data_IF_579665452446
#
_entry.id   IF_579665452446
#
_cell.length_a   1.000
_cell.length_b   1.000
_cell.length_c   1.000
_cell.angle_alpha   90.00
_cell.angle_beta   90.00
_cell.angle_gamma   90.00
#
_symmetry.space_group_name_H-M   'P 1'
#
loop_
_entity.id
_entity.type
_entity.pdbx_description
1 polymer ?
#
# COMPACT_ATOMS: atom_id res chain seq x y z
N UNK A 1 15.35 13.79 18.58
CA UNK A 1 16.15 14.49 17.12
C UNK A 1 17.04 13.39 16.63
N UNK A 2 16.12 12.60 16.35
CA UNK A 2 16.71 11.21 15.13
C UNK A 2 17.61 12.16 14.10
N UNK A 3 18.13 12.77 14.39
CA UNK A 3 19.16 13.36 12.79
C UNK A 3 20.00 12.04 12.11
N UNK A 4 18.77 12.32 10.84
CA UNK A 4 19.89 11.23 9.54
C UNK A 4 21.11 11.18 9.96
N UNK A 5 22.13 10.90 9.39
CA UNK A 5 23.19 10.97 8.90
C UNK A 5 23.34 11.47 7.50
N UNK A 6 24.06 12.29 6.70
CA UNK A 6 23.97 12.75 5.65
C UNK A 6 24.35 11.33 4.84
N UNK A 7 24.93 10.03 5.30
CA UNK A 7 25.44 8.79 4.42
C UNK A 7 24.27 8.18 4.16
N UNK A 8 22.70 8.35 4.77
CA UNK A 8 21.65 7.68 4.92
C UNK A 8 20.77 8.23 3.31
N UNK A 9 20.90 9.78 3.43
CA UNK A 9 20.27 10.25 2.60
C UNK A 9 21.06 10.09 1.06
N UNK A 10 23.00 10.42 1.10
CA UNK A 10 23.37 9.91 -0.11
C UNK A 10 23.12 8.25 -0.93
N UNK A 11 22.80 7.25 0.58
CA UNK A 11 22.37 6.33 -0.03
C UNK A 11 20.77 6.12 -1.00
N UNK A 12 19.80 6.99 -0.66
CA UNK A 12 18.46 7.21 -1.04
C UNK A 12 18.58 7.53 -2.47
N UNK A 13 19.14 8.83 -2.26
CA UNK A 13 20.14 9.43 -4.17
C UNK A 13 20.60 8.63 -4.66
N UNK A 14 21.54 7.75 -4.28
CA UNK A 14 22.46 6.89 -5.11
C UNK A 14 21.44 5.34 -5.30
N UNK A 15 20.85 4.81 -4.80
CA UNK A 15 19.57 4.57 -5.10
C UNK A 15 18.74 4.67 -6.62
N UNK A 16 18.23 5.85 -6.59
CA UNK A 16 17.93 6.82 -7.45
C UNK A 16 18.74 7.07 -8.94
N UNK A 17 20.16 7.02 -8.83
CA UNK A 17 20.49 6.90 -10.18
C UNK A 17 20.21 6.14 -11.25
N UNK A 18 19.98 5.06 -10.79
CA UNK A 18 19.69 3.47 -11.79
C UNK A 18 18.16 3.82 -11.64
N UNK A 19 17.20 4.24 -10.68
CA UNK A 19 15.81 3.90 -10.81
C UNK A 19 14.92 4.39 -11.63
N UNK A 20 14.29 3.46 -12.05
CA UNK A 20 13.07 3.80 -12.92
C UNK A 20 12.05 4.66 -12.68
N UNK A 21 12.10 5.89 -13.18
CA UNK A 21 11.62 7.28 -12.63
C UNK A 21 10.16 7.17 -13.15
N UNK A 22 9.45 6.38 -14.13
CA UNK A 22 8.30 6.12 -14.37
C UNK A 22 7.96 5.05 -13.20
N UNK A 23 8.33 4.67 -12.09
CA UNK A 23 7.35 4.12 -11.01
C UNK A 23 7.89 4.76 -10.04
N UNK A 24 6.56 5.05 -9.65
CA UNK A 24 6.66 5.92 -8.04
C UNK A 24 6.07 5.50 -6.99
N UNK A 25 7.07 4.96 -5.81
CA UNK A 25 6.30 5.09 -4.55
C UNK A 25 5.77 6.07 -3.45
N UNK A 26 4.41 6.36 -4.39
CA UNK A 26 4.02 7.81 -3.59
C UNK A 26 3.68 7.64 -1.94
N UNK A 27 4.08 8.18 -1.35
CA UNK A 27 3.86 8.61 0.51
C UNK A 27 2.63 9.30 0.18
N UNK A 28 1.54 9.22 1.09
CA UNK A 28 0.50 9.83 0.75
C UNK A 28 -0.17 10.99 2.18
N UNK A 29 0.31 9.94 3.15
CA UNK A 29 0.57 10.25 4.85
C UNK A 29 1.20 9.87 5.46
N UNK A 30 1.66 10.19 6.49
CA UNK A 30 2.66 9.55 7.85
C UNK A 30 2.03 8.54 9.01
N UNK A 31 0.62 8.98 8.53
CA UNK A 31 0.12 8.26 10.13
C UNK A 31 -0.63 6.63 9.83
N UNK A 32 -0.36 6.46 10.92
CA UNK A 32 -0.43 4.65 10.88
C UNK A 32 -1.12 4.19 12.10
N UNK A 33 -1.97 3.32 11.58
CA UNK A 33 -2.65 2.50 12.69
C UNK A 33 -1.60 1.88 13.80
N UNK A 34 -0.33 1.08 12.84
CA UNK A 34 0.29 0.07 13.15
C UNK A 34 1.71 0.89 14.41
N UNK A 35 1.98 0.69 15.29
CA UNK A 35 3.10 0.68 15.79
C UNK A 35 4.64 -0.09 15.19
N UNK A 36 4.69 -0.33 14.67
CA UNK A 36 5.39 -1.54 14.71
C UNK A 36 7.15 -1.39 14.47
N UNK A 37 7.88 -1.76 15.16
CA UNK A 37 9.39 -1.91 15.85
C UNK A 37 10.22 -1.37 15.03
N UNK A 38 9.89 -2.31 13.59
CA UNK A 38 10.39 -2.72 12.66
C UNK A 38 10.27 -1.70 11.80
N UNK A 39 9.50 -0.87 11.57
CA UNK A 39 8.51 0.15 10.71
C UNK A 39 10.02 0.34 9.47
N UNK A 40 9.95 0.62 8.54
CA UNK A 40 11.17 0.98 7.75
C UNK A 40 10.68 2.32 7.77
N UNK A 41 9.80 3.08 8.06
CA UNK A 41 9.48 4.81 8.13
C UNK A 41 10.19 5.02 9.18
N UNK A 42 10.19 4.60 10.36
CA UNK A 42 11.18 4.81 11.43
C UNK A 42 12.56 4.85 11.48
N UNK A 43 12.82 4.75 10.36
CA UNK A 43 14.43 5.04 9.85
C UNK A 43 14.71 5.73 9.00
N UNK A 44 13.99 6.84 8.88
CA UNK A 44 13.89 7.62 7.81
C UNK A 44 13.17 9.09 8.56
N UNK A 45 13.87 10.25 8.38
CA UNK A 45 12.96 11.88 8.27
C UNK A 45 12.26 11.92 7.18
N UNK A 46 10.94 11.37 7.53
CA UNK A 46 9.98 11.69 5.98
C UNK A 46 9.81 12.98 5.78
N UNK A 47 9.98 13.94 6.29
CA UNK A 47 10.00 15.50 5.88
C UNK A 47 11.25 16.06 4.74
N UNK A 48 12.06 14.75 4.54
CA UNK A 48 13.33 14.68 4.13
C UNK A 48 13.12 13.74 2.62
N UNK A 49 12.26 12.86 2.24
CA UNK A 49 11.54 12.01 1.02
C UNK A 49 11.27 13.58 0.32
N UNK A 50 11.34 13.50 -0.98
CA UNK A 50 11.45 14.69 -1.78
C UNK A 50 10.20 14.52 -2.15
N UNK A 51 9.75 15.80 -2.35
CA UNK A 51 8.16 16.14 -2.55
C UNK A 51 8.15 15.52 -4.55
N UNK A 52 6.99 14.91 -4.70
CA UNK A 52 6.81 14.64 -6.07
C UNK A 52 6.12 15.71 -6.69
N UNK A 53 6.20 15.86 -7.64
CA UNK A 53 6.78 17.00 -8.87
C UNK A 53 5.47 16.46 -9.87
N UNK A 54 4.60 17.61 -10.51
CA UNK A 54 3.90 17.54 -11.33
C UNK A 54 4.41 16.44 -12.89
N UNK A 55 5.44 17.13 -13.66
CA UNK A 55 6.52 16.38 -13.98
C UNK A 55 6.32 15.30 -13.64
N UNK A 56 7.11 14.37 -12.82
CA UNK A 56 7.36 12.94 -12.48
C UNK A 56 5.52 12.34 -12.70
N UNK A 57 4.78 13.29 -12.07
CA UNK A 57 3.16 12.54 -12.30
C UNK A 57 3.21 12.05 -13.67
N UNK A 58 2.91 13.02 -14.16
CA UNK A 58 2.81 13.25 -15.78
C UNK A 58 3.44 11.93 -16.92
N UNK A 59 4.69 12.01 -15.93
CA UNK A 59 5.49 10.77 -17.06
C UNK A 59 5.31 9.49 -16.13
N UNK A 60 4.76 9.36 -14.62
CA UNK A 60 4.77 8.19 -14.22
C UNK A 60 3.83 7.09 -15.20
N UNK A 61 4.29 5.78 -15.26
CA UNK A 61 3.32 4.44 -15.30
C UNK A 61 2.55 4.07 -14.52
N UNK A 62 3.56 3.36 -13.46
CA UNK A 62 3.01 2.97 -12.53
C UNK A 62 3.41 3.66 -10.83
N UNK A 63 1.78 3.83 -10.26
CA UNK A 63 2.24 4.19 -8.91
C UNK A 63 1.75 3.09 -7.58
N UNK A 64 2.27 3.29 -6.81
CA UNK A 64 2.65 2.87 -5.39
C UNK A 64 1.87 3.42 -4.29
N UNK A 65 0.65 3.79 -3.97
CA UNK A 65 0.32 4.28 -2.92
C UNK A 65 0.50 3.68 -1.52
N UNK A 66 1.36 4.74 -0.88
CA UNK A 66 2.54 4.09 0.10
C UNK A 66 2.14 4.96 1.49
N UNK A 67 2.49 5.24 2.47
CA UNK A 67 3.10 6.33 3.70
C UNK A 67 2.66 5.31 4.99
N UNK A 68 2.03 5.88 5.72
CA UNK A 68 1.81 5.19 7.15
C UNK A 68 1.01 4.14 6.88
N UNK A 69 -0.01 4.63 6.66
CA UNK A 69 -1.24 3.64 6.11
C UNK A 69 -2.20 4.25 5.73
N UNK A 70 -2.07 3.98 3.91
CA UNK A 70 -2.88 4.72 3.26
C UNK A 70 -4.57 5.27 3.25
N UNK A 71 -5.57 4.24 3.79
CA UNK A 71 -6.49 4.08 4.32
C UNK A 71 -6.80 4.76 5.68
N UNK A 72 -5.79 5.74 6.13
CA UNK A 72 -6.30 6.87 7.33
C UNK A 72 -6.72 7.81 6.41
N UNK A 73 -6.50 8.04 5.20
CA UNK A 73 -6.66 9.10 4.69
C UNK A 73 -8.57 9.19 4.10
N UNK A 74 -9.27 10.24 4.85
CA UNK A 74 -10.60 10.66 4.84
C UNK A 74 -11.30 9.98 3.46
N UNK A 75 -10.63 10.65 2.55
CA UNK A 75 -11.22 10.88 1.31
C UNK A 75 -10.30 9.76 -0.12
N UNK A 76 -10.07 8.48 0.64
CA UNK A 76 -8.66 7.90 -0.54
C UNK A 76 -9.25 7.58 -1.38
N UNK A 77 -10.66 7.27 -1.65
CA UNK A 77 -11.71 7.03 -2.88
C UNK A 77 -11.40 8.12 -4.56
N UNK A 78 -11.72 9.00 -3.23
CA UNK A 78 -11.87 10.20 -4.18
C UNK A 78 -10.12 10.74 -4.61
N UNK A 79 -9.24 10.63 -4.06
CA UNK A 79 -8.24 10.92 -4.05
C UNK A 79 -7.78 9.85 -5.47
N UNK A 80 -7.60 8.39 -5.54
CA UNK A 80 -7.33 7.68 -6.42
C UNK A 80 -8.14 7.90 -7.51
N UNK A 81 -9.61 8.13 -7.80
CA UNK A 81 -10.06 9.10 -8.88
C UNK A 81 -9.88 10.21 -9.47
N UNK A 82 -8.94 11.12 -8.76
CA UNK A 82 -8.23 12.11 -9.13
C UNK A 82 -7.28 12.23 -9.67
N UNK A 83 -6.25 11.64 -9.10
CA UNK A 83 -5.19 11.39 -9.44
C UNK A 83 -4.87 10.58 -11.09
N UNK A 84 -6.10 9.30 -11.39
CA UNK A 84 -6.66 8.92 -12.52
C UNK A 84 -6.82 9.84 -13.52
N UNK A 85 -7.61 10.42 -13.05
CA UNK A 85 -8.66 11.30 -14.29
C UNK A 85 -7.60 12.58 -14.52
N UNK A 86 -6.39 13.11 -13.24
CA UNK A 86 -5.38 14.12 -13.52
C UNK A 86 -4.17 13.38 -14.77
N UNK A 87 -3.81 12.06 -14.50
CA UNK A 87 -2.62 11.93 -14.77
C UNK A 87 -3.02 10.46 -15.75
N UNK A 88 -3.51 10.83 -16.79
CA UNK A 88 -4.20 9.73 -17.36
C UNK A 88 -3.03 8.61 -18.18
N UNK A 89 -1.72 8.82 -18.04
CA UNK A 89 -0.34 7.90 -18.03
C UNK A 89 -0.18 6.69 -17.28
N UNK A 90 -0.86 7.40 -16.47
CA UNK A 90 -0.56 6.26 -15.12
C UNK A 90 -1.22 4.77 -15.29
N UNK A 91 -0.55 3.87 -16.33
CA UNK A 91 -1.13 2.71 -16.66
C UNK A 91 -1.39 1.77 -15.29
N UNK A 92 -0.91 1.67 -14.21
CA UNK A 92 -1.03 0.91 -13.18
C UNK A 92 -1.03 1.71 -11.65
N UNK A 93 -2.03 1.30 -10.83
CA UNK A 93 -1.93 2.24 -9.54
C UNK A 93 -2.30 1.14 -8.64
N UNK A 94 -1.41 0.60 -7.57
CA UNK A 94 -1.60 0.11 -6.42
C UNK A 94 -1.48 1.03 -5.16
N UNK A 95 -2.31 0.10 -4.08
CA UNK A 95 -2.64 0.43 -3.08
C UNK A 95 -1.95 -0.44 -1.96
N UNK A 96 -1.08 0.00 -1.02
CA UNK A 96 -0.46 -0.54 0.16
C UNK A 96 -0.89 -0.35 1.30
N UNK A 97 -1.45 -1.22 1.75
CA UNK A 97 -2.41 -1.45 3.10
C UNK A 97 -1.68 -2.51 4.30
N UNK A 98 -2.08 -2.43 5.25
CA UNK A 98 -1.80 -3.57 6.46
C UNK A 98 -3.11 -4.47 6.46
N UNK A 99 -4.10 -3.27 6.18
CA UNK A 99 -5.54 -4.47 6.06
C UNK A 99 -6.58 -3.85 6.95
N UNK A 100 -5.89 -3.26 8.10
CA UNK A 100 -7.12 -2.70 9.20
C UNK A 100 -7.72 -1.85 9.27
N UNK A 101 -6.64 -0.65 8.84
CA UNK A 101 -7.45 0.95 8.36
C UNK A 101 -8.49 0.64 7.41
N UNK A 102 -8.31 -0.07 6.61
CA UNK A 102 -9.19 -0.86 5.18
C UNK A 102 -10.42 -1.59 4.84
N UNK A 103 -10.48 -2.11 6.59
CA UNK A 103 -11.74 -3.10 6.73
C UNK A 103 -12.25 -1.78 7.41
N UNK A 104 -11.70 -1.42 8.34
CA UNK A 104 -12.52 0.04 9.38
C UNK A 104 -13.24 1.06 8.68
N UNK A 105 -12.57 1.33 7.48
CA UNK A 105 -13.63 2.64 6.04
C UNK A 105 -13.91 1.72 5.42
N UNK A 106 -14.64 0.40 5.09
CA UNK A 106 -15.00 0.24 4.27
C UNK A 106 -16.73 0.21 3.90
N UNK A 107 -17.59 1.01 4.99
CA UNK A 107 -18.65 1.10 4.52
C UNK A 107 -18.49 2.56 3.72
N UNK A 108 -17.35 3.55 3.56
CA UNK A 108 -16.72 4.85 2.95
C UNK A 108 -16.82 3.87 1.56
N UNK A 109 -15.90 3.33 1.31
CA UNK A 109 -15.35 2.69 0.05
C UNK A 109 -16.24 2.01 -0.82
N UNK A 110 -17.23 1.18 0.04
CA UNK A 110 -18.35 0.35 -0.82
C UNK A 110 -19.32 1.22 -1.39
N UNK A 111 -19.89 2.04 -0.68
CA UNK A 111 -20.82 3.26 -1.25
C UNK A 111 -20.80 3.79 -2.39
N UNK A 112 -19.29 3.82 -3.15
CA UNK A 112 -18.89 4.22 -4.17
C UNK A 112 -18.60 2.76 -5.25
N UNK A 113 -19.13 1.97 -4.94
CA UNK A 113 -19.36 0.66 -5.71
C UNK A 113 -17.63 -0.03 -6.33
N UNK A 114 -16.44 0.24 -5.24
CA UNK A 114 -15.48 -0.32 -4.90
C UNK A 114 -14.37 0.33 -5.52
N UNK A 115 -12.85 -0.22 -5.84
CA UNK A 115 -11.98 0.60 -5.95
C UNK A 115 -11.51 -0.16 -7.89
N UNK A 116 -12.14 -0.79 -8.16
CA UNK A 116 -12.17 -1.28 -9.35
C UNK A 116 -12.24 -0.92 -10.88
N UNK A 117 -12.40 0.39 -10.97
CA UNK A 117 -11.99 1.46 -11.94
C UNK A 117 -11.18 2.10 -11.69
N UNK A 118 -10.38 2.16 -10.45
CA UNK A 118 -9.50 3.47 -10.26
C UNK A 118 -7.72 2.83 -9.99
N UNK A 119 -8.21 1.93 -9.14
CA UNK A 119 -7.03 0.60 -8.69
C UNK A 119 -6.66 -0.44 -9.31
N UNK A 120 -5.93 -0.89 -9.85
CA UNK A 120 -5.54 -2.00 -10.53
C UNK A 120 -4.92 -3.34 -9.29
N UNK A 121 -5.11 -2.84 -7.54
CA UNK A 121 -4.61 -3.97 -6.90
C UNK A 121 -4.18 -3.25 -5.78
N UNK A 122 -4.52 -4.46 -4.73
CA UNK A 122 -3.95 -4.40 -3.40
C UNK A 122 -3.23 -5.01 -3.09
N UNK A 123 -2.16 -4.58 -2.20
CA UNK A 123 -1.47 -5.26 -1.91
C UNK A 123 -1.71 -4.88 -0.44
N UNK A 124 -2.17 -6.09 0.45
CA UNK A 124 -1.89 -6.59 1.50
C UNK A 124 -0.50 -7.18 1.95
N UNK A 125 -0.33 -6.27 3.26
CA UNK A 125 1.03 -6.60 4.51
C UNK A 125 0.46 -6.70 5.76
N UNK A 126 0.10 -7.77 6.06
CA UNK A 126 -0.18 -7.30 7.63
C UNK A 126 0.61 -7.23 8.62
N UNK A 127 0.87 -6.61 9.58
CA UNK A 127 1.83 -6.35 10.70
C UNK A 127 1.29 -7.01 11.89
N UNK A 128 0.26 -7.28 11.96
CA UNK A 128 -0.47 -7.42 13.53
C UNK A 128 -1.75 -8.94 13.34
N UNK A 129 -1.70 -9.50 14.07
CA UNK A 129 -2.63 -10.34 14.41
C UNK A 129 -3.94 -9.35 14.06
N UNK A 130 -4.11 -8.55 14.27
CA UNK A 130 -5.55 -7.80 14.09
C UNK A 130 -5.65 -7.46 12.71
N UNK A 131 -4.82 -6.94 11.49
CA UNK A 131 -4.36 -6.90 10.40
C UNK A 131 -4.93 -7.97 9.93
N UNK A 132 -4.43 -9.24 9.78
CA UNK A 132 -5.27 -10.82 9.28
C UNK A 132 -6.55 -11.12 9.50
N UNK A 133 -7.03 -10.46 10.86
CA UNK A 133 -8.67 -10.76 10.89
C UNK A 133 -9.16 -9.32 10.33
N UNK A 134 -8.73 -8.46 9.92
CA UNK A 134 -9.55 -7.74 8.84
C UNK A 134 -9.50 -8.19 7.86
N UNK A 135 -8.37 -8.73 7.11
CA UNK A 135 -8.04 -9.17 6.10
C UNK A 135 -9.32 -10.34 5.71
N UNK A 136 -9.25 -11.36 6.74
CA UNK A 136 -9.90 -12.46 6.93
C UNK A 136 -11.56 -11.97 6.56
N UNK A 137 -12.04 -11.00 7.61
CA UNK A 137 -13.10 -10.43 7.17
C UNK A 137 -13.79 -9.73 5.95
N UNK A 138 -12.81 -8.70 5.20
CA UNK A 138 -12.67 -8.36 3.94
C UNK A 138 -12.90 -9.59 3.40
N UNK A 139 -12.59 -10.96 3.07
CA UNK A 139 -12.52 -11.54 2.02
C UNK A 139 -13.28 -12.20 2.01
N UNK A 140 -14.16 -12.49 3.47
CA UNK A 140 -15.29 -13.58 3.85
C UNK A 140 -16.73 -12.96 3.61
N UNK A 141 -16.56 -10.99 3.40
CA UNK A 141 -17.61 -10.44 2.94
C UNK A 141 -17.63 -10.72 1.40
N UNK A 142 -18.68 -10.92 0.60
CA UNK A 142 -19.15 -11.53 -0.70
C UNK A 142 -19.32 -10.05 -1.23
N UNK A 143 -19.90 -8.73 -0.69
CA UNK A 143 -19.98 -8.06 -1.07
C UNK A 143 -18.95 -7.29 -1.17
N UNK A 144 -18.08 -7.04 -0.07
CA UNK A 144 -16.68 -6.35 -0.25
C UNK A 144 -15.60 -7.10 -1.59
N UNK A 145 -16.34 -8.47 -1.77
CA UNK A 145 -15.27 -9.70 -2.68
C UNK A 145 -15.33 -8.89 -4.15
N UNK A 146 -16.79 -9.07 -4.32
CA UNK A 146 -17.20 -8.39 -5.73
C UNK A 146 -16.88 -6.98 -6.03
N UNK A 147 -17.26 -6.23 -4.97
CA UNK A 147 -16.72 -4.80 -5.48
C UNK A 147 -15.11 -4.02 -5.44
N UNK A 148 -14.54 -5.11 -4.67
CA UNK A 148 -13.07 -4.70 -4.10
C UNK A 148 -12.24 -5.47 -5.07
N UNK A 149 -12.21 -7.09 -5.25
CA UNK A 149 -11.16 -7.63 -6.14
C UNK A 149 -11.83 -7.90 -7.51
N UNK A 150 -13.21 -7.49 -8.27
CA UNK A 150 -13.93 -7.88 -9.34
C UNK A 150 -12.62 -7.27 -10.68
N UNK A 151 -11.70 -7.62 -11.27
CA UNK A 151 -10.78 -7.24 -12.29
C UNK A 151 -9.44 -6.69 -11.56
N UNK A 152 -9.22 -6.80 -10.64
CA UNK A 152 -7.83 -6.48 -9.50
C UNK A 152 -6.80 -7.63 -9.57
N UNK A 153 -5.73 -6.87 -9.78
CA UNK A 153 -4.53 -8.31 -9.38
C UNK A 153 -3.95 -7.34 -8.02
N UNK A 154 -4.66 -8.31 -6.63
CA UNK A 154 -4.42 -8.15 -5.73
C UNK A 154 -3.21 -9.33 -4.79
N UNK A 155 -2.39 -8.69 -3.97
CA UNK A 155 -1.24 -9.30 -3.20
C UNK A 155 -1.04 -9.63 -2.14
N UNK A 156 -1.07 -10.58 -1.44
CA UNK A 156 -0.71 -10.84 -0.09
C UNK A 156 0.96 -10.89 0.22
N UNK A 157 1.00 -10.41 0.89
CA UNK A 157 2.31 -10.23 1.95
C UNK A 157 2.21 -10.87 2.85
N UNK A 158 3.03 -11.93 2.69
CA UNK A 158 3.56 -12.78 4.40
C UNK A 158 4.27 -11.85 4.55
N UNK A 159 4.17 -11.76 5.65
CA UNK A 159 5.14 -10.98 6.99
C UNK A 159 5.37 -11.77 8.62
N UNK A 160 6.28 -12.03 8.40
CA UNK A 160 7.07 -12.34 9.98
C UNK A 160 7.13 -11.28 11.02
N UNK A 161 5.97 -11.70 11.83
CA UNK A 161 6.18 -10.03 13.06
C UNK A 161 5.91 -10.64 14.40
N UNK A 162 6.30 -10.36 15.35
CA UNK A 162 6.22 -10.42 16.84
C UNK A 162 5.34 -10.77 17.29
N UNK A 163 4.83 -11.62 18.01
CA UNK A 163 3.16 -11.85 18.35
C UNK A 163 2.32 -13.21 17.13
N UNK A 164 2.72 -12.84 16.08
CA UNK A 164 2.22 -14.19 15.31
C UNK A 164 1.35 -15.29 16.11
N UNK A 165 0.07 -15.64 15.58
CA UNK A 165 -0.05 -16.54 16.45
C UNK A 165 -1.02 -17.38 15.33
N UNK A 166 -1.19 -16.80 13.87
CA UNK A 166 -1.55 -17.63 12.54
C UNK A 166 -0.55 -18.11 11.83
N UNK A 167 -0.34 -19.11 11.55
CA UNK A 167 0.67 -19.89 10.16
C UNK A 167 -0.20 -19.43 9.08
N UNK A 168 0.73 -19.12 8.44
CA UNK A 168 1.51 -18.55 6.76
C UNK A 168 -0.32 -19.66 6.07
N UNK A 169 0.14 -20.63 6.09
CA UNK A 169 -0.56 -22.02 5.37
C UNK A 169 -2.58 -21.72 6.17
N UNK A 170 -2.68 -21.71 7.41
CA UNK A 170 -4.01 -21.35 7.88
C UNK A 170 -4.38 -19.94 7.33
N UNK A 171 -3.84 -18.79 7.41
CA UNK A 171 -4.22 -17.61 6.96
C UNK A 171 -4.40 -18.01 5.19
N UNK A 172 -3.93 -18.39 4.58
CA UNK A 172 -3.92 -18.73 3.23
C UNK A 172 -5.67 -19.38 2.85
N UNK A 173 -5.27 -20.33 3.55
CA UNK A 173 -6.55 -21.46 3.37
C UNK A 173 -7.68 -20.06 3.94
N UNK A 174 -7.91 -19.91 5.02
CA UNK A 174 -8.63 -18.98 5.33
C UNK A 174 -9.46 -18.20 4.72
N UNK A 175 -8.21 -17.45 3.45
CA UNK A 175 -9.14 -16.42 2.78
C UNK A 175 -9.78 -16.90 1.39
N UNK A 176 -9.41 -18.68 0.87
CA UNK A 176 -9.58 -19.67 -0.41
C UNK A 176 -10.94 -19.94 -0.04
N UNK A 177 -12.26 -19.08 0.06
CA UNK A 177 -13.75 -19.89 0.23
C UNK A 177 -14.01 -20.03 -1.16
N UNK A 178 -14.33 -20.87 -0.79
CA UNK A 178 -15.19 -22.21 -2.21
C UNK A 178 -15.93 -21.77 -3.26
N UNK A 179 -16.53 -20.47 -2.57
CA UNK A 179 -17.76 -19.86 -2.96
C UNK A 179 -16.96 -18.91 -4.07
N UNK A 180 -16.17 -18.15 -4.33
CA UNK A 180 -15.55 -16.76 -4.59
C UNK A 180 -15.15 -17.73 -6.45
N UNK A 181 -16.22 -16.35 -7.45
CA UNK A 181 -15.47 -16.35 -8.59
C UNK A 181 -13.95 -16.54 -8.78
N UNK A 182 -13.41 -17.30 -9.92
CA UNK A 182 -12.15 -17.28 -10.19
C UNK A 182 -11.51 -15.87 -10.12
N UNK A 183 -12.05 -14.79 -10.76
CA UNK A 183 -11.73 -13.58 -10.48
C UNK A 183 -10.80 -12.55 -9.67
N UNK A 184 -10.99 -13.60 -8.26
CA UNK A 184 -10.67 -12.84 -7.31
C UNK A 184 -8.76 -13.27 -7.47
N UNK A 185 -8.31 -13.31 -8.41
CA UNK A 185 -6.85 -13.27 -8.18
C UNK A 185 -6.26 -12.68 -6.66
N UNK A 186 -5.22 -13.34 -6.27
CA UNK A 186 -4.66 -12.94 -5.17
C UNK A 186 -3.31 -13.46 -5.52
N UNK A 187 -2.16 -12.57 -5.69
CA UNK A 187 -0.70 -13.55 -5.71
C UNK A 187 0.11 -13.03 -4.15
N UNK A 188 0.62 -14.60 -4.01
CA UNK A 188 1.08 -14.35 -2.29
C UNK A 188 2.54 -14.30 -2.19
N UNK A 189 2.84 -13.83 -1.37
CA UNK A 189 4.43 -13.37 -1.33
C UNK A 189 4.78 -13.45 0.06
N UNK A 190 5.78 -14.53 0.11
CA UNK A 190 6.85 -13.87 1.52
C UNK A 190 7.81 -12.66 1.16
N UNK A 191 7.75 -11.84 2.72
CA UNK A 191 8.53 -10.88 2.85
C UNK A 191 9.53 -11.28 4.13
N UNK A 192 10.22 -10.80 4.55
CA UNK A 192 11.33 -11.03 5.96
C UNK A 192 10.63 -9.31 5.38
N UNK A 193 10.60 -8.35 7.10
CA UNK A 193 10.69 -7.95 7.46
C UNK A 193 11.65 -6.31 7.25
N UNK A 194 11.66 -5.42 6.16
CA UNK A 194 12.43 -4.93 5.82
C UNK A 194 13.13 -3.59 6.04
N UNK A 195 14.34 -4.34 7.16
CA UNK A 195 15.13 -2.75 8.18
C UNK A 195 14.93 -1.71 7.27
N UNK A 196 14.78 -1.66 6.04
CA UNK A 196 15.45 -0.50 5.41
C UNK A 196 13.82 -0.23 4.10
N UNK A 197 13.51 0.88 4.05
CA UNK A 197 12.48 1.30 2.91
C UNK A 197 13.25 0.63 1.53
N UNK A 198 12.97 0.18 0.53
CA UNK A 198 13.67 0.27 -0.68
C UNK A 198 12.90 -0.02 -1.60
N UNK A 199 12.67 1.08 -2.82
CA UNK A 199 11.61 1.21 -3.79
C UNK A 199 11.74 0.51 -4.86
N UNK A 200 11.38 -0.68 -4.82
CA UNK A 200 11.40 -1.80 -5.81
C UNK A 200 11.31 -1.62 -7.51
N UNK A 201 12.70 -0.55 -7.66
CA UNK A 201 13.05 -0.15 -8.96
C UNK A 201 12.72 1.34 -9.25
N UNK A 202 11.64 1.79 -8.27
CA UNK A 202 11.06 3.54 -8.89
C UNK A 202 12.43 4.04 -7.31
N UNK A 203 11.22 5.03 -7.54
CA UNK A 203 11.72 6.36 -6.69
C UNK A 203 10.72 6.46 -5.57
N UNK A 204 11.07 6.92 -4.48
CA UNK A 204 10.28 7.34 -3.29
C UNK A 204 9.91 8.78 -3.44
N UNK A 205 8.49 8.96 -3.05
CA UNK A 205 8.31 10.54 -3.25
C UNK A 205 7.00 10.50 -2.05
N UNK A 206 7.39 11.74 -1.87
CA UNK A 206 5.60 12.42 -1.11
C UNK A 206 5.06 13.30 -1.29
N UNK A 207 3.60 13.38 -0.75
CA UNK A 207 2.72 14.38 -1.19
C UNK A 207 3.42 15.88 -0.64
N UNK A 208 3.03 17.06 -1.29
CA UNK A 208 3.45 18.14 -0.44
C UNK A 208 3.51 18.45 0.39
N UNK A 209 1.83 18.24 1.17
CA UNK A 209 1.25 18.39 2.45
C UNK A 209 0.49 16.73 2.63
N UNK A 210 1.11 16.15 3.60
CA UNK A 210 0.87 14.49 3.82
C UNK A 210 -0.73 15.06 3.83
N UNK A 211 -1.46 14.25 3.58
CA UNK A 211 -3.31 14.68 3.84
C UNK A 211 -3.81 13.90 4.97
N UNK A 212 -4.49 14.28 6.00
CA UNK A 212 -4.55 14.19 6.90
C UNK A 212 -6.41 13.21 7.09
#
# INVERSE_FOLDING_TARGET
>A
DKTISMGKLRRIYKDEENADHTIIHLMVNSNCTNRCKDCCNNQYNLDKVPVVTVEELQNAKVVLLTGGEPFLLADIYGFVKSLRWQYPNIRKLYIYTSGYAMYKARNNWLRHGGFGLYVDGINFSPKCNDDEKAIKKLFKNSFARCFLFNGMSNRIILMDYEGKTTDDDEFIQSLNCSDVSPSAKFSIENRAFQKKFQPNGGVWRRLPIFLN
#
